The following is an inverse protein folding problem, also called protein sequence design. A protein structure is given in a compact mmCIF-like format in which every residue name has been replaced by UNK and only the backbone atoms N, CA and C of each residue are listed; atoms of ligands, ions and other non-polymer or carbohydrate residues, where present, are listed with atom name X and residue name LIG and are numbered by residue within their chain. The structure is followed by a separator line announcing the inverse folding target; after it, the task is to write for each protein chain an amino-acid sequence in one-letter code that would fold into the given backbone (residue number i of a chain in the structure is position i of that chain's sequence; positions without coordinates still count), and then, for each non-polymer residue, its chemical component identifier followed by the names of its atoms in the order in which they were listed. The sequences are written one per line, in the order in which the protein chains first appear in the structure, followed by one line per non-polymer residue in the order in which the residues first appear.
data_IF_415892745733
#
_entry.id   IF_415892745733
#
_cell.length_a   1.000
_cell.length_b   1.000
_cell.length_c   1.000
_cell.angle_alpha   90.00
_cell.angle_beta   90.00
_cell.angle_gamma   90.00
#
_symmetry.space_group_name_H-M   'P 1'
#
loop_
_entity.id
_entity.type
_entity.pdbx_description
1 polymer ?
#
# COMPACT_ATOMS: atom_id res chain seq x y z
N UNK A 1 -7.20 35.68 35.13
CA UNK A 1 -6.42 35.49 33.46
C UNK A 1 -5.28 35.29 33.51
N UNK A 2 -4.70 33.79 33.40
CA UNK A 2 -3.71 33.10 32.97
C UNK A 2 -2.09 34.52 33.04
N UNK A 3 -1.17 34.16 33.90
CA UNK A 3 0.60 34.15 33.20
C UNK A 3 0.72 33.72 32.64
N UNK A 4 1.55 33.89 31.75
CA UNK A 4 2.61 32.93 31.04
C UNK A 4 3.74 32.79 31.29
N UNK A 5 3.84 31.58 31.78
CA UNK A 5 5.39 31.13 32.22
C UNK A 5 6.43 30.95 30.97
N UNK A 6 7.35 31.86 30.79
CA UNK A 6 8.63 31.28 29.59
C UNK A 6 9.60 30.37 30.23
N UNK A 7 9.51 29.16 29.97
CA UNK A 7 11.16 28.71 29.57
C UNK A 7 12.25 28.69 28.63
N UNK A 8 13.10 29.06 29.47
CA UNK A 8 14.35 29.60 28.79
C UNK A 8 15.00 28.41 28.86
N UNK A 9 15.56 27.77 27.65
CA UNK A 9 16.86 26.84 27.69
C UNK A 9 17.88 27.67 27.54
N UNK A 10 19.25 27.63 28.31
CA UNK A 10 20.33 28.17 27.74
C UNK A 10 21.42 26.66 27.55
N UNK A 11 21.96 26.92 26.78
CA UNK A 11 23.77 26.81 26.55
C UNK A 11 24.60 25.76 26.63
N UNK A 12 24.78 24.68 26.81
CA UNK A 12 26.69 24.38 26.79
C UNK A 12 26.83 23.93 25.58
N UNK A 13 27.36 24.34 25.04
CA UNK A 13 29.08 24.89 24.75
C UNK A 13 29.68 23.57 24.08
N UNK A 14 30.52 23.14 23.26
CA UNK A 14 31.57 23.95 23.46
C UNK A 14 32.39 24.10 21.67
N UNK A 15 33.19 24.75 20.77
CA UNK A 15 34.27 24.87 20.57
C UNK A 15 34.63 23.70 19.15
N UNK A 16 34.86 24.42 18.34
CA UNK A 16 35.82 25.45 17.46
C UNK A 16 36.77 24.66 16.05
N UNK A 17 36.72 25.80 15.19
CA UNK A 17 37.41 25.65 13.82
C UNK A 17 38.53 24.34 13.86
N UNK A 18 38.93 23.75 13.16
CA UNK A 18 39.97 24.08 12.27
C UNK A 18 40.19 23.26 10.66
N UNK A 19 40.51 23.94 9.65
CA UNK A 19 41.01 24.01 8.56
C UNK A 19 40.98 22.40 7.76
N UNK A 20 40.53 22.31 6.37
CA UNK A 20 40.76 21.90 5.18
C UNK A 20 42.32 20.76 5.03
N UNK A 21 41.89 19.85 4.08
CA UNK A 21 42.44 18.58 3.36
C UNK A 21 41.83 18.23 2.34
N UNK A 22 41.40 18.35 0.73
CA UNK A 22 41.73 18.12 -0.56
C UNK A 22 42.20 16.23 0.16
N UNK A 23 41.57 15.29 -0.05
CA UNK A 23 42.23 13.95 -0.88
C UNK A 23 41.26 13.36 -1.61
N UNK A 24 41.21 13.33 -2.99
CA UNK A 24 40.62 12.59 -4.08
C UNK A 24 40.59 10.59 -3.39
N UNK A 25 39.54 10.51 -3.61
CA UNK A 25 39.43 8.83 -3.86
C UNK A 25 37.96 8.53 -4.32
N UNK A 26 38.18 8.25 -5.76
CA UNK A 26 37.33 8.17 -6.22
C UNK A 26 36.63 6.35 -5.76
N UNK A 27 36.09 6.31 -4.89
CA UNK A 27 35.34 4.95 -4.68
C UNK A 27 33.70 4.61 -5.69
N UNK A 28 33.93 4.46 -6.78
CA UNK A 28 32.71 3.28 -7.20
C UNK A 28 31.32 3.32 -6.37
N UNK A 29 30.08 3.49 -7.19
CA UNK A 29 29.15 3.27 -6.68
C UNK A 29 28.93 1.41 -6.52
N UNK A 30 29.23 1.27 -5.31
CA UNK A 30 28.68 -0.39 -5.38
C UNK A 30 27.22 -0.24 -5.41
N UNK A 31 27.20 -1.48 -5.92
CA UNK A 31 25.77 -1.58 -6.51
C UNK A 31 24.39 -1.53 -5.21
N UNK A 32 24.26 -0.72 -4.49
CA UNK A 32 23.05 -1.12 -3.33
C UNK A 32 22.11 -1.69 -4.09
N UNK A 33 21.93 -3.48 -4.07
CA UNK A 33 20.70 -3.89 -3.88
C UNK A 33 19.62 -3.07 -3.29
N UNK A 34 18.36 -2.67 -4.40
CA UNK A 34 17.52 -1.88 -3.88
C UNK A 34 16.93 -2.83 -3.09
N UNK A 35 16.56 -2.77 -1.64
CA UNK A 35 15.88 -3.21 -0.61
C UNK A 35 14.18 -3.66 -0.69
N UNK A 36 13.78 -4.69 -1.26
CA UNK A 36 12.23 -4.88 -1.55
C UNK A 36 11.03 -4.34 -0.85
N UNK A 37 11.62 -3.31 0.34
CA UNK A 37 11.04 -2.48 1.09
C UNK A 37 10.96 -1.15 0.13
N UNK A 38 11.87 -0.78 -0.02
CA UNK A 38 12.20 0.72 -0.65
C UNK A 38 11.84 0.77 -2.28
N UNK A 39 11.38 -0.11 -3.14
CA UNK A 39 10.79 -0.46 -4.34
C UNK A 39 8.61 -0.13 -3.60
N UNK A 40 8.62 -0.75 -2.88
CA UNK A 40 6.94 -0.72 -2.70
C UNK A 40 6.86 0.50 -2.12
N UNK A 41 7.02 1.48 -1.38
CA UNK A 41 7.12 2.70 -0.76
C UNK A 41 7.61 3.57 -2.21
N UNK A 42 7.97 3.22 -2.77
CA UNK A 42 8.07 4.30 -4.16
C UNK A 42 7.01 4.27 -4.61
N UNK A 43 6.51 2.94 -4.90
CA UNK A 43 5.40 2.72 -5.97
C UNK A 43 3.84 3.59 -4.79
N UNK A 44 3.62 2.89 -4.01
CA UNK A 44 2.74 3.74 -3.25
C UNK A 44 2.70 5.49 -3.31
N UNK A 45 4.14 5.94 -2.77
CA UNK A 45 4.11 7.36 -3.23
C UNK A 45 3.67 8.07 -4.51
N UNK A 46 3.92 7.34 -5.81
CA UNK A 46 3.88 7.80 -7.29
C UNK A 46 2.15 7.17 -7.26
N UNK A 47 1.33 6.27 -6.85
CA UNK A 47 -0.17 5.92 -6.54
C UNK A 47 -0.98 7.24 -6.03
N UNK A 48 -0.04 7.94 -4.48
CA UNK A 48 -1.17 9.33 -3.86
C UNK A 48 -0.86 10.46 -5.00
N UNK A 49 0.28 10.69 -6.06
CA UNK A 49 0.55 11.66 -6.12
C UNK A 49 -0.66 11.64 -7.81
N UNK A 50 -0.96 10.69 -8.70
CA UNK A 50 -1.57 10.01 -9.49
C UNK A 50 -3.12 10.69 -9.53
N UNK A 51 -3.00 9.68 -7.68
CA UNK A 51 -4.67 9.87 -7.60
C UNK A 51 -5.10 11.48 -7.02
N UNK A 52 -4.23 12.80 -6.86
CA UNK A 52 -4.46 13.81 -6.98
C UNK A 52 -4.47 14.80 -7.76
N UNK A 53 -3.73 14.01 -8.92
CA UNK A 53 -2.67 15.07 -10.71
C UNK A 53 -4.47 15.07 -11.23
N UNK A 54 -4.97 13.73 -11.29
CA UNK A 54 -6.02 13.75 -12.46
C UNK A 54 -7.58 14.39 -12.67
N UNK A 55 -7.82 15.41 -11.51
CA UNK A 55 -8.97 16.24 -11.21
C UNK A 55 -9.37 17.02 -12.32
N UNK A 56 -8.56 16.89 -13.74
CA UNK A 56 -9.36 18.17 -14.35
C UNK A 56 -10.47 17.54 -16.06
N UNK A 57 -10.24 16.66 -16.06
CA UNK A 57 -11.63 15.85 -16.62
C UNK A 57 -11.93 14.69 -16.77
N UNK A 58 -12.37 14.07 -15.33
CA UNK A 58 -12.48 12.95 -14.91
C UNK A 58 -13.84 12.82 -15.46
N UNK A 59 -14.49 11.97 -15.62
CA UNK A 59 -15.82 10.91 -15.76
C UNK A 59 -15.88 10.57 -14.46
N UNK A 60 -17.56 10.62 -13.95
CA UNK A 60 -17.95 10.27 -12.93
C UNK A 60 -18.18 8.70 -12.91
N UNK A 61 -17.72 8.02 -13.42
CA UNK A 61 -17.03 6.27 -13.38
C UNK A 61 -15.75 6.12 -13.33
N UNK A 62 -14.80 7.31 -13.36
CA UNK A 62 -13.26 7.03 -12.99
C UNK A 62 -13.38 7.37 -11.84
N UNK A 63 -14.06 8.43 -11.60
CA UNK A 63 -13.60 9.12 -10.14
C UNK A 63 -14.25 7.72 -8.87
N UNK A 64 -15.19 6.74 -8.94
CA UNK A 64 -16.22 5.73 -8.52
C UNK A 64 -14.50 4.84 -8.49
N UNK A 65 -14.44 4.78 -9.40
CA UNK A 65 -12.73 3.56 -9.57
C UNK A 65 -11.73 4.04 -8.80
N UNK A 66 -11.29 4.90 -8.58
CA UNK A 66 -10.59 5.81 -8.09
C UNK A 66 -10.44 6.10 -6.45
N UNK A 67 -11.85 6.66 -6.01
CA UNK A 67 -12.53 6.54 -4.62
C UNK A 67 -12.23 4.67 -4.29
N UNK A 68 -12.34 4.16 -5.03
CA UNK A 68 -12.72 2.45 -4.71
C UNK A 68 -10.94 2.13 -4.67
N UNK A 69 -10.16 2.53 -5.11
CA UNK A 69 -8.70 1.66 -5.20
C UNK A 69 -7.85 2.52 -3.75
N UNK A 70 -8.31 4.18 -3.60
CA UNK A 70 -8.29 4.92 -2.42
C UNK A 70 -8.59 4.11 -1.04
N UNK A 71 -9.94 3.71 -0.94
CA UNK A 71 -10.52 2.93 -0.06
C UNK A 71 -9.52 1.56 0.19
N UNK A 72 -9.30 0.88 -0.64
CA UNK A 72 -8.99 -0.28 -0.87
C UNK A 72 -7.13 -0.15 -0.79
N UNK A 73 -6.57 0.57 -0.94
CA UNK A 73 -5.59 1.49 -0.16
C UNK A 73 -5.05 1.20 0.78
N UNK A 74 -5.81 2.47 1.33
CA UNK A 74 -6.14 2.02 3.17
C UNK A 74 -5.92 0.66 3.80
N UNK A 75 -6.68 -0.22 3.41
CA UNK A 75 -6.82 -1.89 3.93
C UNK A 75 -5.41 -2.48 3.83
N UNK A 76 -4.50 -2.18 2.24
CA UNK A 76 -3.76 -2.30 2.13
C UNK A 76 -2.38 -2.08 2.90
N UNK A 77 -2.60 -1.21 4.00
CA UNK A 77 -1.55 -0.63 4.51
C UNK A 77 -2.07 -1.11 5.85
N UNK A 78 -2.99 -1.83 6.07
CA UNK A 78 -3.17 -2.91 7.69
C UNK A 78 -3.27 -4.14 7.27
N UNK A 79 -3.53 -4.46 5.96
CA UNK A 79 -3.72 -5.86 5.97
C UNK A 79 -2.85 -6.73 6.09
N UNK A 80 -1.59 -6.69 5.51
CA UNK A 80 0.26 -7.24 5.74
C UNK A 80 0.90 -7.23 6.98
N UNK A 81 0.63 -6.10 8.01
CA UNK A 81 0.86 -6.54 9.13
C UNK A 81 0.39 -7.03 9.83
N UNK A 82 -1.41 -7.31 9.81
CA UNK A 82 -2.10 -7.74 10.58
C UNK A 82 -2.00 -9.80 9.96
N UNK A 83 -1.78 -9.57 9.30
CA UNK A 83 -1.29 -11.04 8.73
C UNK A 83 -0.40 -11.64 9.01
N UNK A 84 0.91 -10.70 8.79
CA UNK A 84 2.08 -11.33 9.88
C UNK A 84 2.14 -11.71 11.33
N UNK A 85 1.46 -10.53 12.01
CA UNK A 85 1.47 -10.36 13.42
C UNK A 85 0.19 -12.02 13.51
N UNK A 86 -0.61 -11.88 13.04
CA UNK A 86 -1.12 -13.55 13.40
C UNK A 86 -0.28 -15.10 12.89
N UNK A 87 0.43 -14.77 11.90
CA UNK A 87 1.63 -15.78 11.69
C UNK A 87 2.49 -15.66 12.96
N UNK A 88 3.22 -14.83 13.49
CA UNK A 88 4.02 -14.56 14.26
C UNK A 88 3.52 -15.15 15.84
N UNK A 89 2.10 -15.57 15.83
CA UNK A 89 1.51 -16.00 17.17
C UNK A 89 1.17 -15.29 18.00
N UNK A 90 1.29 -13.76 17.33
CA UNK A 90 0.91 -12.78 18.16
C UNK A 90 -0.22 -12.70 18.85
N UNK A 91 -1.12 -12.61 19.29
CA UNK A 91 -2.33 -12.17 19.61
C UNK A 91 -3.14 -12.73 18.20
N UNK A 92 -2.92 -13.62 17.70
CA UNK A 92 -3.38 -14.26 16.55
C UNK A 92 -4.93 -14.26 15.91
N UNK A 93 -5.70 -14.30 17.16
CA UNK A 93 -7.18 -14.11 17.12
C UNK A 93 -7.73 -12.59 16.51
N UNK A 94 -6.86 -11.99 17.70
CA UNK A 94 -7.55 -10.53 17.16
C UNK A 94 -6.92 -9.78 16.16
N UNK A 95 -5.49 -10.34 15.19
CA UNK A 95 -5.09 -9.98 14.51
C UNK A 95 -5.87 -10.82 13.02
N UNK A 96 -6.29 -11.99 13.07
CA UNK A 96 -7.07 -12.33 12.28
C UNK A 96 -8.76 -11.66 11.96
N UNK A 97 -8.96 -11.67 13.28
CA UNK A 97 -10.15 -10.65 12.94
C UNK A 97 -9.99 -9.30 12.11
N UNK A 98 -9.30 -8.37 12.78
CA UNK A 98 -8.42 -7.17 12.23
C UNK A 98 -8.12 -7.20 10.80
N UNK A 99 -7.97 -8.26 10.28
CA UNK A 99 -7.51 -9.17 8.95
C UNK A 99 -8.93 -8.92 7.94
N UNK A 100 -9.82 -9.96 8.47
CA UNK A 100 -10.96 -10.78 7.84
C UNK A 100 -11.62 -8.74 8.06
N UNK A 101 -11.73 -7.69 9.00
CA UNK A 101 -12.41 -6.85 9.01
C UNK A 101 -11.48 -6.23 7.50
N UNK A 102 -10.92 -5.84 7.63
CA UNK A 102 -10.03 -5.10 6.91
C UNK A 102 -10.32 -5.89 5.16
N UNK A 103 -10.81 -6.89 5.01
CA UNK A 103 -11.18 -8.10 4.02
C UNK A 103 -12.40 -7.59 3.52
N UNK A 104 -13.75 -7.36 4.50
CA UNK A 104 -14.77 -6.75 4.43
C UNK A 104 -14.68 -5.19 3.80
N UNK A 105 -14.09 -4.23 4.78
CA UNK A 105 -13.85 -2.97 4.01
C UNK A 105 -13.30 -2.90 2.51
N UNK A 106 -12.30 -4.07 2.53
CA UNK A 106 -12.49 -4.17 0.84
C UNK A 106 -13.34 -4.62 -0.20
N UNK A 107 -14.10 -5.46 0.30
CA UNK A 107 -15.13 -6.58 -0.78
C UNK A 107 -16.37 -5.42 -0.70
N UNK A 108 -16.46 -4.65 0.22
CA UNK A 108 -17.66 -3.22 0.08
C UNK A 108 -17.12 -2.81 -0.94
N UNK A 109 -16.11 -2.31 -1.74
CA UNK A 109 -15.70 -1.79 -2.67
C UNK A 109 -15.84 -2.37 -4.06
N UNK A 110 -15.75 -3.16 -4.08
CA UNK A 110 -15.96 -4.08 -5.46
C UNK A 110 -17.10 -3.75 -6.30
N UNK A 111 -18.19 -3.15 -5.39
CA UNK A 111 -19.59 -2.46 -6.99
C UNK A 111 -18.97 -1.87 -7.65
N UNK A 112 -17.89 -1.03 -7.09
CA UNK A 112 -17.03 0.14 -7.76
C UNK A 112 -16.15 -0.42 -8.72
N UNK A 113 -15.74 -1.58 -8.76
CA UNK A 113 -15.22 -2.21 -9.62
C UNK A 113 -16.00 -3.11 -10.75
N UNK A 114 -17.15 -2.31 -10.80
CA UNK A 114 -18.35 -2.95 -11.74
C UNK A 114 -17.77 -2.73 -13.21
N UNK A 115 -18.43 -2.82 -14.28
CA UNK A 115 -18.50 -2.90 -16.02
C UNK A 115 -19.20 -1.95 -16.16
N UNK A 116 -20.06 -1.06 -15.13
CA UNK A 116 -20.84 -0.04 -15.26
C UNK A 116 -19.43 1.30 -15.31
N UNK A 117 -18.81 1.03 -14.31
CA UNK A 117 -17.77 2.28 -14.37
C UNK A 117 -16.83 1.94 -15.15
N UNK A 118 -16.58 0.71 -15.73
CA UNK A 118 -15.18 0.47 -16.15
C UNK A 118 -15.58 0.70 -18.11
N UNK A 119 -16.52 1.35 -18.08
CA UNK A 119 -17.27 1.21 -19.64
C UNK A 119 -16.55 2.50 -19.82
N UNK A 120 -16.09 3.47 -19.42
CA UNK A 120 -15.08 5.10 -19.47
C UNK A 120 -13.72 4.41 -20.28
N UNK A 121 -12.83 3.10 -19.94
CA UNK A 121 -11.78 2.89 -20.61
C UNK A 121 -12.12 2.15 -22.04
N UNK A 122 -11.03 2.37 -23.18
CA UNK A 122 -11.45 1.63 -24.18
C UNK A 122 -11.52 0.42 -24.35
N UNK A 123 -11.87 -0.53 -25.08
CA UNK A 123 -12.22 -1.79 -24.99
C UNK A 123 -10.84 -2.94 -24.43
N UNK A 124 -9.96 -2.00 -24.85
CA UNK A 124 -8.16 -3.54 -24.59
C UNK A 124 -7.97 -3.05 -23.19
N UNK A 125 -8.36 -1.78 -22.41
CA UNK A 125 -8.07 -1.57 -21.22
C UNK A 125 -9.04 -1.66 -20.05
N UNK A 126 -10.08 -2.02 -20.82
CA UNK A 126 -11.29 -2.42 -19.95
C UNK A 126 -11.48 -4.15 -19.46
N UNK A 127 -10.32 -4.91 -21.03
CA UNK A 127 -10.41 -6.43 -20.48
C UNK A 127 -8.90 -6.37 -19.63
N UNK A 128 -8.27 -5.74 -20.06
CA UNK A 128 -6.95 -5.75 -18.73
C UNK A 128 -7.50 -5.37 -17.35
N UNK A 129 -8.37 -4.59 -17.30
CA UNK A 129 -8.82 -3.98 -15.91
C UNK A 129 -9.92 -5.01 -15.25
N UNK A 130 -10.68 -5.52 -15.95
CA UNK A 130 -12.13 -6.60 -15.76
C UNK A 130 -11.08 -7.74 -15.44
N UNK A 131 -10.03 -8.45 -16.14
CA UNK A 131 -9.23 -9.49 -15.48
C UNK A 131 -8.61 -9.01 -14.46
N UNK A 132 -7.66 -7.96 -14.03
CA UNK A 132 -7.09 -7.89 -12.88
C UNK A 132 -7.69 -7.56 -11.52
N UNK A 133 -9.07 -6.89 -11.97
CA UNK A 133 -9.92 -7.26 -10.74
C UNK A 133 -10.33 -8.26 -10.22
N UNK A 134 -10.83 -8.67 -11.19
CA UNK A 134 -11.27 -10.64 -10.81
C UNK A 134 -9.87 -11.18 -10.60
N UNK A 135 -8.58 -10.98 -10.48
CA UNK A 135 -7.56 -11.79 -10.10
C UNK A 135 -7.34 -11.40 -8.96
N UNK A 136 -7.70 -9.61 -8.32
CA UNK A 136 -7.71 -8.99 -6.83
C UNK A 136 -8.39 -9.78 -6.10
N UNK A 137 -9.63 -9.96 -6.89
CA UNK A 137 -10.96 -10.42 -5.57
C UNK A 137 -10.94 -11.92 -5.71
N UNK A 138 -9.89 -12.92 -6.44
CA UNK A 138 -10.06 -14.24 -6.18
C UNK A 138 -8.79 -14.32 -4.77
N UNK A 139 -7.53 -13.48 -5.31
CA UNK A 139 -6.49 -13.34 -4.22
C UNK A 139 -7.01 -12.78 -2.63
N UNK A 140 -8.11 -12.27 -2.54
CA UNK A 140 -8.76 -11.57 -1.08
C UNK A 140 -9.06 -12.73 -0.96
N UNK A 141 -10.17 -13.24 -1.27
CA UNK A 141 -11.16 -14.62 -1.20
C UNK A 141 -10.17 -15.63 -0.85
N UNK A 142 -9.03 -15.97 -1.85
CA UNK A 142 -8.22 -16.99 -0.93
C UNK A 142 -7.49 -16.55 0.14
N UNK A 143 -7.38 -15.43 0.46
CA UNK A 143 -6.53 -14.71 2.05
C UNK A 143 -7.42 -15.10 3.18
N UNK A 144 -8.68 -14.58 2.29
CA UNK A 144 -9.78 -14.77 3.52
C UNK A 144 -10.17 -16.31 4.20
N UNK A 145 -10.66 -17.33 2.84
CA UNK A 145 -10.15 -18.72 3.11
C UNK A 145 -8.93 -19.15 4.29
N UNK A 146 -7.76 -18.90 3.96
CA UNK A 146 -6.56 -19.29 4.54
C UNK A 146 -6.89 -18.49 6.51
N UNK A 147 -7.65 -17.77 6.28
CA UNK A 147 -7.72 -16.96 7.94
C UNK A 147 -8.44 -17.75 8.40
N UNK A 148 -9.85 -18.31 7.49
CA UNK A 148 -11.16 -18.92 8.59
C UNK A 148 -10.49 -20.35 8.80
N UNK A 149 -9.43 -21.05 8.27
CA UNK A 149 -8.62 -22.27 7.97
C UNK A 149 -8.47 -22.27 9.60
N UNK A 150 -8.99 -23.65 10.32
CA UNK A 150 -8.49 -23.80 11.71
C UNK A 150 -7.77 -25.06 11.83
N UNK A 151 -6.57 -25.21 12.19
CA UNK A 151 -5.38 -24.18 12.45
C UNK A 151 -5.07 -23.75 11.18
N UNK A 152 -4.88 -22.76 11.82
CA UNK A 152 -4.14 -21.21 10.51
C UNK A 152 -2.57 -21.92 9.87
N UNK A 153 -2.65 -22.35 8.55
CA UNK A 153 -1.88 -22.42 7.96
C UNK A 153 -0.91 -21.46 7.64
N UNK A 154 0.67 -21.46 8.24
CA UNK A 154 1.15 -20.38 8.09
C UNK A 154 1.81 -19.93 6.80
N UNK A 155 1.73 -21.22 6.17
CA UNK A 155 2.57 -21.33 4.66
C UNK A 155 1.75 -20.31 3.59
N UNK A 156 0.07 -21.04 3.83
CA UNK A 156 -0.84 -20.68 3.24
C UNK A 156 -1.23 -19.06 3.54
N UNK A 157 -1.31 -18.75 4.32
CA UNK A 157 -1.67 -17.37 4.52
C UNK A 157 -0.03 -16.21 4.18
N UNK A 158 0.91 -16.93 3.78
CA UNK A 158 2.14 -15.91 3.58
C UNK A 158 1.59 -15.85 1.69
N UNK A 159 1.55 -16.99 1.92
CA UNK A 159 1.55 -17.15 0.06
C UNK A 159 -0.23 -16.66 -0.45
N UNK A 160 -1.06 -16.71 0.08
CA UNK A 160 -2.04 -15.53 0.04
C UNK A 160 -1.97 -14.04 0.02
N UNK A 161 -1.55 -13.63 1.55
CA UNK A 161 -1.09 -12.46 1.54
C UNK A 161 -0.06 -11.27 0.92
N UNK A 162 0.95 -12.32 0.30
CA UNK A 162 1.85 -11.76 -1.51
C UNK A 162 1.19 -12.25 -2.39
N UNK A 163 -0.28 -12.87 -2.89
CA UNK A 163 -0.90 -12.96 -3.96
C UNK A 163 -1.72 -11.67 -3.75
N UNK A 164 -2.21 -11.52 -2.97
CA UNK A 164 -2.94 -10.40 -2.47
C UNK A 164 -2.11 -8.97 -2.97
N UNK A 165 -1.06 -8.51 -2.34
CA UNK A 165 -0.41 -7.63 -2.93
C UNK A 165 -0.09 -7.40 -4.39
N UNK A 166 0.62 -8.52 -4.69
CA UNK A 166 0.90 -8.52 -5.91
C UNK A 166 -0.44 -8.38 -6.97
N UNK A 167 -1.29 -8.77 -6.62
CA UNK A 167 -2.37 -8.35 -7.79
C UNK A 167 -2.96 -6.81 -7.21
N UNK A 168 -3.01 -6.37 -6.05
CA UNK A 168 -3.71 -4.92 -6.34
C UNK A 168 -2.15 -4.22 -6.55
N UNK A 169 -0.79 -4.51 -6.63
CA UNK A 169 -0.02 -3.84 -7.92
C UNK A 169 -0.31 -3.86 -8.75
N UNK A 170 -0.87 -4.92 -9.35
CA UNK A 170 -1.45 -5.40 -10.68
C UNK A 170 -2.64 -4.00 -11.27
N UNK A 171 -3.38 -4.50 -10.37
CA UNK A 171 -4.96 -3.62 -10.65
C UNK A 171 -4.60 -1.92 -10.80
N UNK A 172 -3.30 -1.68 -9.93
CA UNK A 172 -2.86 -0.35 -9.99
C UNK A 172 -2.48 0.15 -10.95
N UNK A 173 -1.31 -0.67 -11.34
CA UNK A 173 -0.89 -0.86 -13.00
C UNK A 173 -1.84 -0.45 -13.93
N UNK A 174 -2.46 -0.86 -14.17
CA UNK A 174 -3.44 -1.48 -15.15
C UNK A 174 -4.29 -0.08 -15.16
N UNK A 175 -4.17 0.14 -13.92
CA UNK A 175 -5.48 1.46 -13.76
C UNK A 175 -4.87 2.69 -14.21
N UNK A 176 -3.26 3.13 -14.08
CA UNK A 176 -2.25 4.61 -14.12
C UNK A 176 -1.51 4.02 -15.44
N UNK A 177 -1.11 3.04 -15.61
CA UNK A 177 -0.99 2.57 -17.21
C UNK A 177 -1.77 3.35 -18.27
N UNK A 178 -1.77 3.94 -19.27
CA UNK A 178 -2.67 4.60 -20.42
C UNK A 178 -2.42 3.32 -21.33
#
# INVERSE_FOLDING_TARGET
CGVGEWIKIESTGWSSLSHRQLSSDQRRPDSENPNPSTMKLLVLSVMVCALVAGSSAQSSSIAKIQDALGATLGQMSILPNTVRQAIAGVDSQNNINKALAAITAVKAQYPNFSSTYTSAFSSQKRTKLDNAITDFRSAITNLESALQKVPVDTTALTNTESAVETQFMNLATVFYTQ
#
